data_IF_794741547360
#
_entry.id   IF_794741547360
#
_cell.length_a   1.000
_cell.length_b   1.000
_cell.length_c   1.000
_cell.angle_alpha   90.00
_cell.angle_beta   90.00
_cell.angle_gamma   90.00
#
_symmetry.space_group_name_H-M   'P 1'
#
loop_
_entity.id
_entity.type
_entity.pdbx_description
1 polymer ?
#
# COMPACT_ATOMS: atom_id res chain seq x y z
N UNK A 1 30.52 47.52 -10.90
CA UNK A 1 30.68 47.34 -9.79
C UNK A 1 29.16 46.17 -10.47
N UNK A 2 29.22 44.65 -10.86
CA UNK A 2 28.46 43.94 -11.16
C UNK A 2 28.24 42.95 -10.14
N UNK A 3 27.08 42.99 -9.31
CA UNK A 3 27.09 42.46 -7.87
C UNK A 3 26.42 40.81 -8.65
N UNK A 4 26.83 39.68 -8.69
CA UNK A 4 26.95 38.32 -9.05
C UNK A 4 25.92 37.89 -7.60
N UNK A 5 24.85 37.81 -8.22
CA UNK A 5 23.53 37.28 -7.33
C UNK A 5 23.96 35.56 -7.33
N UNK A 6 23.73 34.79 -6.22
CA UNK A 6 24.13 33.13 -6.60
C UNK A 6 22.92 33.05 -6.59
N UNK A 7 22.71 31.71 -7.41
CA UNK A 7 21.68 31.12 -7.71
C UNK A 7 21.76 29.52 -6.86
N UNK A 8 20.80 30.17 -6.16
CA UNK A 8 20.82 28.98 -5.04
C UNK A 8 20.40 27.55 -6.20
N UNK A 9 21.23 26.83 -6.32
CA UNK A 9 21.09 25.05 -6.74
C UNK A 9 20.17 24.58 -5.47
N UNK A 10 19.10 24.24 -5.10
CA UNK A 10 18.18 23.63 -4.97
C UNK A 10 19.04 22.10 -5.15
N UNK A 11 19.87 21.20 -4.54
CA UNK A 11 19.76 20.26 -4.89
C UNK A 11 18.79 19.47 -5.30
N UNK A 12 18.09 18.72 -6.36
CA UNK A 12 17.04 18.35 -6.92
C UNK A 12 17.32 16.81 -6.25
N UNK A 13 17.56 16.27 -5.58
CA UNK A 13 17.29 15.06 -5.32
C UNK A 13 16.08 14.67 -5.01
N UNK A 14 15.86 13.37 -5.94
CA UNK A 14 14.37 12.34 -5.84
C UNK A 14 14.16 12.13 -4.29
N UNK A 15 12.99 12.37 -4.06
CA UNK A 15 12.51 12.29 -2.69
C UNK A 15 12.36 10.27 -2.54
N UNK A 16 13.31 10.25 -1.25
CA UNK A 16 13.44 9.42 -0.96
C UNK A 16 12.63 8.74 0.63
N UNK A 17 12.15 8.06 0.01
CA UNK A 17 11.07 7.07 1.24
C UNK A 17 11.46 7.04 2.70
N UNK A 18 11.43 7.65 3.80
CA UNK A 18 11.50 7.52 4.82
C UNK A 18 10.94 6.54 5.90
N UNK A 19 9.51 6.58 5.55
CA UNK A 19 8.49 6.34 6.28
C UNK A 19 7.79 4.93 5.26
N UNK A 20 8.14 3.75 5.01
CA UNK A 20 7.26 2.95 3.87
C UNK A 20 6.06 2.24 4.77
N UNK A 21 4.98 2.29 3.84
CA UNK A 21 3.74 1.34 4.03
C UNK A 21 3.13 0.57 3.07
N UNK A 22 2.78 -0.69 3.20
CA UNK A 22 2.87 -1.60 2.45
C UNK A 22 1.13 -1.83 2.61
N UNK A 23 0.67 -1.89 1.08
CA UNK A 23 -0.95 -1.79 0.78
C UNK A 23 -1.19 -3.00 0.40
N UNK A 24 -1.49 -4.28 1.06
CA UNK A 24 -1.81 -5.16 0.45
C UNK A 24 -3.59 -5.98 1.09
N UNK A 25 -3.96 -6.86 0.11
CA UNK A 25 -5.09 -7.58 0.45
C UNK A 25 -6.31 -7.66 -0.69
N UNK A 26 -7.53 -7.06 -0.95
CA UNK A 26 -8.00 -6.99 -2.56
C UNK A 26 -8.49 -6.14 -2.50
N UNK A 27 -9.64 -6.05 -3.55
CA UNK A 27 -9.82 -4.75 -4.52
C UNK A 27 -10.49 -3.73 -3.54
N UNK A 28 -10.92 -3.70 -2.32
CA UNK A 28 -11.12 -2.25 -1.54
C UNK A 28 -9.80 -2.11 -0.80
N UNK A 29 -8.47 -3.01 -0.74
CA UNK A 29 -7.29 -2.34 -0.96
C UNK A 29 -6.84 -1.47 -1.72
N UNK A 30 -7.09 -2.58 -3.09
CA UNK A 30 -6.70 -2.02 -4.65
C UNK A 30 -7.20 -0.41 -5.22
N UNK A 31 -8.27 -0.39 -4.69
CA UNK A 31 -9.40 0.88 -5.20
C UNK A 31 -9.99 0.62 -6.28
N UNK A 32 -11.64 0.76 -6.02
CA UNK A 32 -12.88 0.50 -6.66
C UNK A 32 -13.46 1.91 -6.69
N UNK A 33 -13.10 3.06 -5.78
CA UNK A 33 -13.92 3.86 -6.15
C UNK A 33 -13.69 4.93 -7.18
N UNK A 34 -14.99 5.78 -7.50
CA UNK A 34 -15.26 5.70 -8.91
C UNK A 34 -15.84 4.77 -10.30
N UNK A 35 -15.42 3.55 -9.90
CA UNK A 35 -14.77 2.20 -11.10
C UNK A 35 -16.48 2.47 -11.32
N UNK A 36 -17.05 2.66 -12.63
CA UNK A 36 -18.48 2.27 -12.96
C UNK A 36 -18.94 1.08 -13.63
N UNK A 37 -19.68 0.12 -13.29
CA UNK A 37 -20.45 -0.77 -13.97
C UNK A 37 -19.85 -1.64 -15.71
N UNK A 38 -19.13 -0.17 -16.11
CA UNK A 38 -18.28 -0.45 -17.31
C UNK A 38 -16.90 -0.55 -17.58
N UNK A 39 -16.17 -0.91 -16.48
CA UNK A 39 -15.45 -1.01 -16.21
C UNK A 39 -14.65 0.55 -16.67
N UNK A 40 -14.88 1.42 -16.31
CA UNK A 40 -14.34 2.68 -16.07
C UNK A 40 -14.40 3.26 -15.16
N UNK A 41 -13.12 3.85 -14.89
CA UNK A 41 -12.70 5.31 -13.50
C UNK A 41 -13.56 6.46 -13.51
N UNK A 42 -14.32 6.82 -13.04
CA UNK A 42 -14.70 8.74 -13.35
C UNK A 42 -13.54 9.40 -13.20
N UNK A 43 -12.84 8.86 -12.81
CA UNK A 43 -11.15 10.08 -12.75
C UNK A 43 -11.41 11.06 -11.54
N UNK A 44 -11.88 10.91 -10.60
CA UNK A 44 -12.09 11.69 -9.54
C UNK A 44 -11.49 11.43 -8.33
N UNK A 45 -10.94 12.39 -8.26
CA UNK A 45 -9.76 12.16 -6.99
C UNK A 45 -10.65 13.12 -5.62
N UNK A 46 -10.92 12.73 -4.91
CA UNK A 46 -11.23 13.50 -3.63
C UNK A 46 -10.19 14.29 -2.94
N UNK A 47 -10.43 15.31 -2.43
CA UNK A 47 -9.29 16.34 -1.81
C UNK A 47 -8.53 15.51 -0.95
N UNK A 48 -8.56 14.59 0.17
CA UNK A 48 -7.91 14.23 1.07
C UNK A 48 -7.11 12.76 -0.07
N UNK A 49 -7.46 12.58 -0.87
CA UNK A 49 -6.86 11.66 -2.18
C UNK A 49 -5.40 12.44 -3.05
N UNK A 50 -5.22 14.01 -3.20
CA UNK A 50 -5.22 14.59 -3.68
C UNK A 50 -3.35 13.93 -3.67
N UNK A 51 -2.63 14.30 -4.70
CA UNK A 51 -0.89 13.80 -5.13
C UNK A 51 -0.43 14.99 -4.21
N UNK A 52 0.97 14.60 -3.73
CA UNK A 52 1.92 15.62 -2.72
C UNK A 52 3.29 15.21 -3.20
N UNK A 53 4.13 15.95 -3.23
CA UNK A 53 5.63 15.68 -3.53
C UNK A 53 6.28 14.85 -2.30
N UNK A 54 5.84 14.49 -1.30
CA UNK A 54 6.86 14.10 -0.35
C UNK A 54 5.66 12.81 -0.40
N UNK A 55 5.03 12.07 -1.03
CA UNK A 55 4.24 11.13 -1.05
C UNK A 55 4.72 10.00 -2.56
N UNK A 56 5.47 8.87 -2.29
CA UNK A 56 5.75 8.60 -3.74
C UNK A 56 5.43 7.34 -3.43
N UNK A 57 5.32 6.32 -4.74
CA UNK A 57 4.92 4.92 -4.63
C UNK A 57 5.90 4.00 -5.28
N UNK A 58 5.44 2.78 -5.14
CA UNK A 58 6.68 1.61 -5.81
C UNK A 58 6.24 1.28 -6.97
N UNK A 59 6.22 1.48 -8.07
CA UNK A 59 5.88 1.17 -8.76
C UNK A 59 5.88 -0.97 -9.15
N UNK A 60 5.22 -1.26 -10.36
CA UNK A 60 5.53 -2.79 -10.69
C UNK A 60 7.17 -3.04 -11.65
N UNK A 61 7.81 -2.26 -11.71
CA UNK A 61 9.24 -1.97 -12.14
C UNK A 61 10.05 -1.60 -11.07
N UNK A 62 9.80 -1.35 -9.87
CA UNK A 62 10.23 -1.40 -8.29
C UNK A 62 11.19 -0.05 -8.91
N UNK A 63 10.66 1.06 -8.92
CA UNK A 63 11.07 1.94 -9.04
C UNK A 63 10.00 3.06 -8.50
N UNK A 64 10.37 3.93 -7.63
CA UNK A 64 10.08 5.15 -6.95
C UNK A 64 9.56 6.49 -7.70
N UNK A 65 8.27 6.50 -7.70
CA UNK A 65 7.56 7.85 -8.80
C UNK A 65 6.53 8.40 -7.64
N UNK A 66 5.92 9.53 -8.13
CA UNK A 66 5.40 10.19 -7.25
C UNK A 66 3.69 9.45 -7.37
N UNK A 67 3.37 9.27 -6.28
CA UNK A 67 1.87 8.82 -5.75
C UNK A 67 0.95 9.23 -6.59
N UNK A 68 0.12 8.93 -7.12
CA UNK A 68 -1.55 9.55 -7.89
C UNK A 68 -2.28 8.42 -7.83
N UNK A 69 -3.88 8.34 -7.78
CA UNK A 69 -4.64 7.41 -8.00
C UNK A 69 -4.80 6.86 -9.28
N UNK A 70 -5.26 5.49 -9.90
CA UNK A 70 -5.35 4.75 -9.37
C UNK A 70 -3.83 3.82 -8.41
N UNK A 71 -3.69 3.68 -7.39
CA UNK A 71 -2.37 3.08 -6.62
C UNK A 71 -2.03 2.22 -7.35
N UNK A 72 -3.12 0.84 -7.92
CA UNK A 72 -2.73 -0.21 -7.91
C UNK A 72 -3.22 -0.24 -9.29
N UNK A 73 -2.64 0.09 -10.57
CA UNK A 73 -3.11 0.52 -11.79
C UNK A 73 -2.16 -0.74 -12.18
N UNK A 74 -1.02 -0.45 -12.23
CA UNK A 74 0.31 -1.85 -12.60
C UNK A 74 0.31 -2.75 -11.73
N UNK A 75 -0.48 -3.10 -10.75
CA UNK A 75 -0.30 -3.74 -9.66
C UNK A 75 -1.69 -5.08 -10.24
N UNK A 76 -2.75 -4.85 -9.88
CA UNK A 76 -4.13 -5.11 -9.79
C UNK A 76 -4.17 -5.20 -11.19
N UNK A 77 -3.64 -5.74 -12.28
CA UNK A 77 -3.66 -5.10 -13.82
C UNK A 77 -5.08 -6.51 -14.52
N UNK A 78 -5.37 -7.29 -13.57
CA UNK A 78 -6.82 -7.80 -14.56
C UNK A 78 -8.02 -6.74 -14.02
N UNK A 79 -8.25 -6.07 -13.50
CA UNK A 79 -9.26 -5.17 -13.05
C UNK A 79 -8.75 -3.51 -13.06
N UNK A 80 -9.81 -2.59 -13.53
CA UNK A 80 -9.95 -1.59 -13.35
C UNK A 80 -9.72 -0.98 -12.23
N UNK A 81 -8.88 -0.22 -11.89
CA UNK A 81 -8.40 0.45 -10.15
C UNK A 81 -9.23 2.24 -10.14
N UNK A 82 -9.67 2.10 -9.19
CA UNK A 82 -9.92 3.55 -9.02
C UNK A 82 -9.30 4.03 -7.49
N UNK A 83 -10.18 4.72 -7.30
CA UNK A 83 -9.61 5.21 -5.92
C UNK A 83 -9.78 4.03 -4.38
N UNK A 84 -8.70 4.18 -3.59
CA UNK A 84 -8.20 3.52 -2.81
C UNK A 84 -8.31 4.16 -1.42
N UNK A 85 -7.52 3.53 -0.41
CA UNK A 85 -7.26 4.10 0.82
C UNK A 85 -6.01 4.87 1.12
N UNK A 86 -5.32 4.11 0.12
CA UNK A 86 -3.70 4.43 0.30
C UNK A 86 -3.34 5.95 0.20
N UNK A 87 -3.94 7.08 -0.74
CA UNK A 87 -3.53 8.39 -0.51
C UNK A 87 -3.81 9.33 0.20
N UNK A 88 -5.39 8.67 1.21
CA UNK A 88 -5.75 9.56 1.92
C UNK A 88 -5.17 9.07 3.25
N UNK A 89 -4.95 7.71 3.58
CA UNK A 89 -4.06 7.40 4.92
C UNK A 89 -2.76 8.11 4.47
N UNK A 90 -1.98 8.29 3.10
CA UNK A 90 -0.27 8.88 3.40
C UNK A 90 -0.83 10.20 3.72
N UNK A 91 -1.53 10.88 3.01
CA UNK A 91 -1.98 12.22 3.53
C UNK A 91 -2.29 12.68 4.89
N UNK A 92 -2.95 12.04 5.50
CA UNK A 92 -3.32 12.03 6.73
C UNK A 92 -2.13 11.72 8.10
N UNK A 93 -1.53 11.15 7.27
CA UNK A 93 0.34 10.52 8.04
C UNK A 93 1.28 11.85 7.85
N UNK A 94 1.39 12.14 6.50
CA UNK A 94 2.27 12.78 6.21
C UNK A 94 1.96 14.44 7.23
N UNK A 95 1.11 14.56 7.49
CA UNK A 95 0.95 15.78 8.12
C UNK A 95 1.38 15.75 10.02
N UNK A 96 1.74 14.18 10.63
CA UNK A 96 2.66 14.02 11.39
C UNK A 96 3.85 14.12 11.46
N UNK A 97 4.48 13.79 10.19
CA UNK A 97 5.74 13.73 10.08
C UNK A 97 6.81 14.43 9.72
N UNK A 98 6.44 16.04 9.23
CA UNK A 98 6.70 16.86 8.91
C UNK A 98 7.23 17.01 7.32
N UNK A 99 8.42 17.35 7.02
CA UNK A 99 9.35 17.08 6.04
C UNK A 99 9.28 15.36 5.00
N UNK A 100 8.69 14.85 6.16
CA UNK A 100 10.00 13.30 5.78
C UNK A 100 9.09 12.68 4.80
N UNK A 101 9.17 12.21 3.74
CA UNK A 101 8.85 11.70 2.63
C UNK A 101 8.10 9.85 2.92
N UNK A 102 7.13 10.11 2.76
CA UNK A 102 5.91 8.38 3.00
C UNK A 102 6.04 7.53 1.11
N UNK A 103 6.21 6.71 1.69
CA UNK A 103 6.78 5.36 0.30
C UNK A 103 5.33 4.57 0.70
N UNK A 104 4.58 4.91 -0.34
CA UNK A 104 3.61 3.35 -0.42
C UNK A 104 4.03 2.22 -1.48
N UNK A 105 3.70 0.95 -0.91
CA UNK A 105 3.92 -0.28 -1.90
C UNK A 105 2.80 -1.09 -1.88
N UNK A 106 2.21 -0.93 -3.42
CA UNK A 106 0.92 -0.81 -3.66
C UNK A 106 1.24 -2.71 -3.66
N UNK A 107 0.18 -3.87 -3.04
CA UNK A 107 0.40 -4.90 -3.37
C UNK A 107 -0.78 -5.99 -3.73
N UNK A 108 -1.86 -4.79 -3.26
CA UNK A 108 -3.39 -5.90 -3.18
C UNK A 108 -3.55 -6.49 -5.04
N UNK A 109 -4.93 -7.09 -4.57
CA UNK A 109 -4.99 -8.18 -5.84
C UNK A 109 -6.63 -8.73 -5.56
N UNK A 110 -7.82 -7.76 -6.86
CA UNK A 110 -8.92 -8.03 -6.24
C UNK A 110 -9.64 -9.63 -6.60
N UNK A 111 -10.29 -9.96 -6.01
CA UNK A 111 -11.41 -11.28 -5.97
C UNK A 111 -10.03 -12.36 -4.93
N UNK A 112 -9.49 -11.72 -4.46
CA UNK A 112 -8.58 -13.42 -3.48
C UNK A 112 -9.00 -13.15 -2.62
N UNK A 113 -8.72 -14.65 -1.85
CA UNK A 113 -8.61 -15.25 -0.37
C UNK A 113 -7.96 -15.55 0.03
N UNK A 114 -8.05 -15.30 1.28
CA UNK A 114 -6.59 -15.12 2.18
C UNK A 114 -5.77 -16.86 2.02
N UNK A 115 -6.06 -17.68 1.28
CA UNK A 115 -5.73 -18.85 1.12
C UNK A 115 -4.73 -18.45 -0.21
N UNK A 116 -5.11 -17.67 -0.69
CA UNK A 116 -4.67 -17.03 -2.09
C UNK A 116 -2.83 -16.32 -1.16
N UNK A 117 -3.46 -15.95 -0.37
CA UNK A 117 -1.77 -14.97 0.14
C UNK A 117 -1.08 -16.06 1.45
N UNK A 118 -1.25 -17.31 1.20
CA UNK A 118 -0.50 -18.08 2.26
C UNK A 118 0.66 -18.32 1.67
N UNK A 119 1.72 -18.39 2.47
CA UNK A 119 3.54 -18.27 2.68
C UNK A 119 3.50 -19.42 1.07
N UNK A 120 4.74 -18.84 0.27
CA UNK A 120 5.12 -19.53 -0.95
C UNK A 120 4.03 -19.28 -1.97
N UNK A 121 3.02 -18.30 -1.85
CA UNK A 121 1.79 -18.24 -3.08
C UNK A 121 2.39 -17.07 -3.62
N UNK A 122 2.33 -17.27 -4.66
CA UNK A 122 2.22 -15.91 -5.86
C UNK A 122 2.12 -14.82 -5.10
N UNK A 123 1.12 -14.23 -4.87
CA UNK A 123 0.79 -12.75 -4.02
C UNK A 123 1.65 -12.62 -3.07
N UNK A 124 1.56 -13.62 -2.30
CA UNK A 124 2.56 -13.44 -0.42
C UNK A 124 4.20 -13.29 -1.21
N UNK A 125 4.61 -14.02 -1.81
CA UNK A 125 6.12 -13.72 -2.52
C UNK A 125 6.43 -12.64 -3.08
N UNK A 126 5.35 -12.20 -3.65
CA UNK A 126 5.33 -10.63 -4.36
C UNK A 126 5.15 -9.72 -3.30
N UNK A 127 4.40 -9.62 -2.41
CA UNK A 127 3.89 -8.61 -1.42
C UNK A 127 5.54 -8.69 -0.54
N UNK A 128 6.17 -9.63 -0.58
CA UNK A 128 7.20 -9.77 0.35
C UNK A 128 8.60 -9.33 -0.58
N UNK A 129 8.37 -9.72 -1.63
CA UNK A 129 9.65 -9.05 -2.43
C UNK A 129 9.41 -8.00 -2.76
N UNK A 130 8.43 -7.37 -3.22
CA UNK A 130 8.23 -5.73 -3.07
C UNK A 130 8.36 -5.25 -2.14
N UNK A 131 8.08 -4.98 -0.94
CA UNK A 131 8.82 -4.57 0.73
C UNK A 131 9.98 -4.53 0.78
N UNK A 132 10.99 -6.02 0.48
CA UNK A 132 12.51 -6.14 0.59
C UNK A 132 12.95 -5.23 -0.43
N UNK A 133 12.64 -4.86 -1.78
CA UNK A 133 13.10 -4.00 -2.62
C UNK A 133 12.74 -2.58 -2.40
N UNK A 134 11.43 -2.58 -1.24
CA UNK A 134 11.31 -0.72 -0.81
C UNK A 134 12.36 -0.01 -0.17
N UNK A 135 13.10 -1.11 1.19
CA UNK A 135 13.68 -0.55 1.98
C UNK A 135 15.41 -0.20 1.21
N UNK A 136 15.73 -1.17 0.22
CA UNK A 136 17.02 -0.90 -0.42
C UNK A 136 16.88 0.75 -0.73
N UNK A 137 16.58 2.07 -0.71
CA UNK A 137 16.32 3.72 -0.69
C UNK A 137 16.57 3.52 1.02
N UNK A 138 16.74 2.79 1.44
CA UNK A 138 17.15 3.10 3.07
C UNK A 138 16.44 4.16 3.83
N UNK A 139 14.82 3.45 3.13
CA UNK A 139 13.82 3.39 3.99
C UNK A 139 13.60 2.69 5.10
N UNK A 140 12.14 2.95 6.12
CA UNK A 140 11.49 2.35 7.09
C UNK A 140 10.42 1.28 6.92
N UNK A 141 10.14 0.10 7.21
CA UNK A 141 8.71 -0.01 7.13
C UNK A 141 8.36 -0.02 8.27
N UNK A 142 6.96 0.91 7.78
CA UNK A 142 6.45 1.05 9.49
C UNK A 142 5.16 0.67 9.32
N UNK A 143 4.51 -0.08 8.65
CA UNK A 143 3.46 -0.55 8.74
C UNK A 143 2.99 -1.63 7.25
N UNK A 144 2.07 -2.72 7.87
CA UNK A 144 1.13 -3.17 6.87
C UNK A 144 -0.41 -2.73 6.75
N UNK A 145 -1.29 -2.32 6.03
CA UNK A 145 -2.76 -2.09 5.44
C UNK A 145 -3.12 -3.26 5.14
N UNK A 146 -3.69 -3.78 5.51
CA UNK A 146 -4.42 -4.74 5.56
C UNK A 146 -6.34 -4.50 5.27
N UNK A 147 -6.55 -5.33 3.93
CA UNK A 147 -8.15 -4.70 3.52
C UNK A 147 -8.39 -6.14 2.37
N UNK A 148 -9.30 -7.05 3.60
CA UNK A 148 -9.49 -8.35 2.25
C UNK A 148 -10.85 -9.06 3.49
N UNK A 149 -11.03 -10.41 2.83
CA UNK A 149 -11.95 -11.11 3.67
C UNK A 149 -13.11 -10.78 3.28
N UNK A 150 -13.85 -10.71 1.92
CA UNK A 150 -14.93 -10.47 1.48
C UNK A 150 -15.37 -11.76 0.80
N UNK A 151 -13.86 -12.45 -0.15
CA UNK A 151 -14.29 -13.50 -0.96
C UNK A 151 -14.09 -14.77 0.39
N UNK A 152 -13.49 -14.95 1.34
CA UNK A 152 -13.33 -15.72 2.61
C UNK A 152 -15.05 -15.68 2.94
N UNK A 153 -15.81 -14.93 3.06
CA UNK A 153 -17.16 -15.19 3.44
C UNK A 153 -18.27 -15.63 2.23
N UNK A 154 -17.41 -16.46 1.52
CA UNK A 154 -18.23 -17.36 0.23
C UNK A 154 -18.73 -18.73 0.47
N UNK A 155 -17.71 -19.12 2.03
CA UNK A 155 -18.34 -20.33 2.09
C UNK A 155 -17.66 -20.38 3.67
N UNK A 156 -18.88 -21.01 4.34
CA UNK A 156 -18.89 -21.28 5.86
C UNK A 156 -17.16 -21.40 6.67
N UNK A 157 -17.02 -22.86 5.76
CA UNK A 157 -15.72 -23.52 6.07
C UNK A 157 -13.89 -22.28 6.03
N UNK A 158 -13.95 -21.22 4.87
CA UNK A 158 -13.41 -20.31 4.48
C UNK A 158 -13.47 -18.96 5.66
N UNK A 159 -14.48 -19.04 5.71
CA UNK A 159 -14.88 -17.83 6.90
C UNK A 159 -14.53 -18.70 8.68
N UNK A 160 -14.69 -19.52 8.63
CA UNK A 160 -14.02 -20.06 10.46
C UNK A 160 -12.98 -20.02 10.74
N UNK A 161 -12.61 -20.44 9.22
CA UNK A 161 -10.76 -20.52 9.20
C UNK A 161 -9.88 -19.38 9.26
N UNK A 162 -11.20 -18.21 8.70
CA UNK A 162 -10.66 -16.80 8.65
C UNK A 162 -9.25 -16.34 9.39
N UNK A 163 -9.55 -16.40 10.43
CA UNK A 163 -9.23 -15.61 11.92
C UNK A 163 -7.46 -16.56 11.98
N UNK A 164 -7.51 -17.92 11.88
CA UNK A 164 -5.95 -18.84 11.65
C UNK A 164 -5.12 -18.41 10.69
N UNK A 165 -5.57 -18.15 9.73
CA UNK A 165 -5.13 -17.92 8.22
C UNK A 165 -4.60 -16.63 8.28
N UNK A 166 -5.66 -15.51 9.57
CA UNK A 166 -4.64 -14.09 9.08
C UNK A 166 -3.32 -13.87 10.55
N UNK A 167 -3.54 -14.68 11.26
CA UNK A 167 -2.93 -14.83 12.56
C UNK A 167 -1.43 -15.85 11.89
N UNK A 168 -1.30 -16.25 11.15
CA UNK A 168 -0.14 -17.41 10.08
C UNK A 168 -0.04 -16.37 9.20
N UNK A 169 -0.65 -15.35 8.27
CA UNK A 169 -0.23 -14.63 7.70
C UNK A 169 0.98 -13.30 7.80
N UNK A 170 0.00 -12.97 9.27
CA UNK A 170 0.92 -11.80 10.20
C UNK A 170 2.29 -12.39 10.63
N UNK A 171 2.13 -13.51 11.32
CA UNK A 171 3.51 -14.01 11.60
C UNK A 171 4.69 -14.59 10.81
N UNK A 172 3.66 -15.13 9.03
CA UNK A 172 4.86 -15.44 8.53
C UNK A 172 5.49 -13.56 7.34
N UNK A 173 4.69 -12.82 7.56
CA UNK A 173 4.99 -11.48 7.06
C UNK A 173 6.29 -11.01 7.87
N UNK A 174 5.90 -10.84 8.92
CA UNK A 174 6.66 -10.49 10.41
C UNK A 174 8.34 -10.78 10.46
N UNK A 175 8.25 -12.91 10.46
CA UNK A 175 9.05 -13.30 9.98
C UNK A 175 10.11 -13.03 8.71
N UNK A 176 9.17 -12.99 7.58
CA UNK A 176 10.33 -12.74 6.26
C UNK A 176 10.47 -11.54 6.17
N UNK A 177 10.31 -10.36 7.04
CA UNK A 177 10.57 -9.30 6.74
C UNK A 177 11.38 -9.11 7.81
N UNK A 178 11.94 -9.79 8.73
CA UNK A 178 12.62 -9.65 9.78
C UNK A 178 11.88 -8.67 10.89
N UNK A 179 10.80 -8.27 10.87
CA UNK A 179 10.16 -7.35 11.82
C UNK A 179 9.12 -7.91 12.62
N UNK A 180 9.72 -8.12 14.00
CA UNK A 180 8.54 -9.03 15.08
C UNK A 180 7.94 -8.32 15.55
N UNK A 181 7.67 -6.58 15.29
CA UNK A 181 7.00 -5.76 15.93
C UNK A 181 6.11 -4.94 14.88
N UNK A 182 6.24 -5.59 13.89
CA UNK A 182 5.28 -4.79 12.54
C UNK A 182 4.17 -4.46 12.81
N UNK A 183 3.36 -2.84 12.60
CA UNK A 183 2.30 -3.03 13.01
C UNK A 183 1.08 -4.10 11.91
N UNK A 184 0.69 -4.52 11.83
CA UNK A 184 -0.36 -4.80 10.98
C UNK A 184 -2.08 -4.04 11.33
N UNK A 185 -2.62 -2.77 10.07
CA UNK A 185 -3.63 -2.66 10.68
C UNK A 185 -4.44 -3.15 9.60
N UNK A 186 -5.33 -4.09 10.26
CA UNK A 186 -6.74 -4.70 9.66
C UNK A 186 -7.91 -4.06 9.60
N UNK A 187 -8.60 -4.33 8.36
CA UNK A 187 -10.23 -4.17 8.71
C UNK A 187 -10.82 -5.10 8.33
N UNK A 188 -11.22 -5.54 9.64
CA UNK A 188 -12.88 -6.76 9.82
C UNK A 188 -13.70 -6.66 9.91
N UNK A 189 -14.59 -6.59 9.05
CA UNK A 189 -15.85 -6.50 8.93
C UNK A 189 -16.90 -6.49 10.14
N UNK A 190 -16.20 -6.29 11.24
CA UNK A 190 -17.37 -6.34 12.66
C UNK A 190 -16.67 -5.88 13.87
N UNK A 191 -15.50 -5.11 13.46
CA UNK A 191 -14.47 -4.54 14.58
C UNK A 191 -13.31 -4.28 14.34
N UNK A 192 -12.46 -2.95 13.88
CA UNK A 192 -11.47 -2.74 13.50
C UNK A 192 -10.51 -3.21 14.67
N UNK A 193 -9.55 -3.87 14.59
CA UNK A 193 -8.34 -4.02 16.08
C UNK A 193 -7.19 -4.32 14.97
N UNK A 194 -5.96 -3.03 15.61
CA UNK A 194 -5.13 -3.14 15.75
C UNK A 194 -4.44 -4.06 16.31
N UNK A 195 -3.95 -5.05 15.41
CA UNK A 195 -3.24 -6.18 16.43
C UNK A 195 -1.32 -5.90 16.27
N UNK A 196 -1.16 -5.83 17.67
CA UNK A 196 0.01 -5.07 17.83
C UNK A 196 1.13 -6.51 18.40
#
# INVERSE_FOLDING_TARGET
METDIPILQQDQSSPTPKHIFILSGQSNMAGRGGVSKHHHWDGVVPPDCQPHPSIIRLNAKLNWEPAREPLHCDIDTRKVCGVGPGLSFANAVREQLGSECVGLVPCAVGGTAIKEWARGQHLYESMVKRSKESVKSKGEVKGLLWYQGESDTSSHHDAKDYKANMETLIHNVRQDLGLPSLPVIQKCGWHSEMLI
#
